data_IF_754624357408
#
_entry.id   IF_754624357408
#
_cell.length_a   1.000
_cell.length_b   1.000
_cell.length_c   1.000
_cell.angle_alpha   90.00
_cell.angle_beta   90.00
_cell.angle_gamma   90.00
#
_symmetry.space_group_name_H-M   'P 1'
#
loop_
_entity.id
_entity.type
_entity.pdbx_description
1 polymer ?
#
# COMPACT_ATOMS: atom_id res chain seq x y z
N UNK A 1 15.11 -8.00 26.10
CA UNK A 1 14.84 -9.06 24.91
C UNK A 1 15.06 -8.93 23.65
N UNK A 2 15.85 -10.24 23.67
CA UNK A 2 16.82 -10.62 22.26
C UNK A 2 16.13 -9.60 21.01
N UNK A 3 16.36 -8.75 20.22
CA UNK A 3 16.29 -8.50 19.28
C UNK A 3 15.88 -9.92 18.40
N UNK A 4 15.15 -9.92 17.30
CA UNK A 4 14.89 -11.35 16.13
C UNK A 4 16.77 -10.69 15.18
N UNK A 5 17.85 -11.56 15.18
CA UNK A 5 18.47 -11.23 13.90
C UNK A 5 17.55 -11.50 12.86
N UNK A 6 16.73 -10.46 12.82
CA UNK A 6 16.55 -10.18 11.09
C UNK A 6 17.09 -10.55 9.58
N UNK A 7 18.57 -9.98 9.92
CA UNK A 7 19.34 -10.01 8.78
C UNK A 7 19.92 -11.43 8.55
N UNK A 8 19.16 -12.59 9.25
CA UNK A 8 19.26 -13.98 8.92
C UNK A 8 17.93 -14.13 7.89
N UNK A 9 16.84 -13.72 8.27
CA UNK A 9 15.56 -14.08 7.23
C UNK A 9 15.59 -14.16 6.45
N UNK A 10 15.47 -15.31 5.52
CA UNK A 10 15.09 -15.87 4.36
C UNK A 10 14.21 -15.40 3.59
N UNK A 11 14.17 -15.27 2.40
CA UNK A 11 12.90 -14.84 1.54
C UNK A 11 11.55 -15.88 1.66
N UNK A 12 12.02 -16.66 2.12
CA UNK A 12 10.88 -17.61 2.55
C UNK A 12 10.05 -18.13 4.03
N UNK A 13 11.39 -17.35 4.83
CA UNK A 13 11.36 -17.52 6.45
C UNK A 13 9.73 -16.81 6.61
N UNK A 14 8.85 -17.25 7.69
CA UNK A 14 7.98 -16.30 8.35
C UNK A 14 8.28 -15.94 9.71
N UNK A 15 7.72 -15.30 9.58
CA UNK A 15 7.93 -13.68 11.07
C UNK A 15 7.28 -13.72 11.57
N UNK A 16 7.22 -14.66 13.18
CA UNK A 16 6.26 -14.07 14.16
C UNK A 16 6.22 -12.90 15.18
N UNK A 17 5.13 -11.82 14.82
CA UNK A 17 5.32 -10.48 15.62
C UNK A 17 4.37 -10.49 17.14
N UNK A 18 4.16 -9.75 17.41
CA UNK A 18 3.28 -9.40 18.61
C UNK A 18 2.05 -9.64 18.53
N UNK A 19 1.05 -9.64 19.80
CA UNK A 19 -0.26 -9.68 19.19
C UNK A 19 -0.84 -10.75 18.54
N UNK A 20 -0.48 -11.96 18.47
CA UNK A 20 -0.42 -13.18 17.33
C UNK A 20 -0.70 -13.08 16.07
N UNK A 21 0.35 -12.09 15.61
CA UNK A 21 0.51 -11.43 14.41
C UNK A 21 1.86 -12.09 13.84
N UNK A 22 1.60 -12.63 12.39
CA UNK A 22 2.74 -13.02 11.60
C UNK A 22 2.96 -12.48 10.59
N UNK A 23 4.03 -12.58 9.88
CA UNK A 23 4.87 -12.13 8.52
C UNK A 23 4.89 -13.27 8.05
N UNK A 24 3.87 -13.87 6.61
CA UNK A 24 4.24 -14.78 5.72
C UNK A 24 4.55 -14.22 4.72
N UNK A 25 5.86 -15.25 3.93
CA UNK A 25 6.24 -14.52 2.17
C UNK A 25 5.10 -14.88 1.40
N UNK A 26 5.53 -14.21 0.08
CA UNK A 26 4.11 -14.10 -0.77
C UNK A 26 4.78 -13.81 -2.17
N UNK A 27 4.29 -14.00 -3.28
CA UNK A 27 4.40 -13.32 -4.53
C UNK A 27 3.16 -12.37 -4.75
N UNK A 28 3.64 -11.18 -5.53
CA UNK A 28 1.85 -10.48 -6.03
C UNK A 28 2.25 -10.20 -6.91
N UNK A 29 1.33 -10.47 -7.69
CA UNK A 29 1.69 -10.16 -9.35
C UNK A 29 0.07 -8.88 -9.77
N UNK A 30 0.57 -8.01 -10.61
CA UNK A 30 -0.41 -7.32 -10.85
C UNK A 30 -0.51 -7.36 -12.85
N UNK A 31 -1.82 -7.73 -13.03
CA UNK A 31 -1.96 -8.10 -14.13
C UNK A 31 -3.39 -7.05 -14.96
N UNK A 32 -2.69 -6.61 -16.27
CA UNK A 32 -3.96 -5.36 -16.84
C UNK A 32 -3.83 -6.27 -18.37
N UNK A 33 -5.72 -6.33 -18.45
CA UNK A 33 -5.80 -7.26 -19.84
C UNK A 33 -6.13 -6.50 -20.74
N UNK A 34 -5.68 -6.44 -22.15
CA UNK A 34 -5.97 -5.70 -23.14
C UNK A 34 -6.63 -6.60 -24.12
N UNK A 35 -7.37 -6.09 -25.21
CA UNK A 35 -7.79 -6.70 -26.26
C UNK A 35 -6.99 -7.01 -27.08
N UNK A 36 -7.03 -8.16 -27.90
CA UNK A 36 -6.18 -8.56 -29.22
C UNK A 36 -6.19 -8.11 -30.34
N UNK A 37 -8.04 -9.07 -29.70
CA UNK A 37 -9.07 -8.82 -31.49
C UNK A 37 -10.22 -7.31 -31.33
N UNK A 38 -10.99 -7.27 -32.12
CA UNK A 38 -12.09 -6.27 -33.02
C UNK A 38 -13.09 -6.71 -32.28
N UNK A 39 -13.19 -8.15 -31.26
CA UNK A 39 -14.80 -8.29 -30.81
C UNK A 39 -15.07 -7.56 -29.36
N UNK A 40 -16.26 -7.34 -29.79
CA UNK A 40 -16.72 -6.99 -28.29
C UNK A 40 -17.00 -7.90 -27.15
N UNK A 41 -16.90 -8.83 -27.22
CA UNK A 41 -17.00 -9.76 -26.16
C UNK A 41 -17.13 -9.30 -25.12
N UNK A 42 -18.12 -10.07 -24.22
CA UNK A 42 -17.80 -9.80 -22.41
C UNK A 42 -16.99 -10.19 -22.36
N UNK A 43 -15.91 -10.10 -21.66
CA UNK A 43 -14.81 -10.89 -20.41
C UNK A 43 -15.32 -11.67 -19.36
N UNK A 44 -15.23 -12.99 -19.72
CA UNK A 44 -15.51 -13.94 -18.64
C UNK A 44 -14.12 -14.12 -17.97
N UNK A 45 -14.75 -13.70 -16.36
CA UNK A 45 -13.71 -13.39 -15.26
C UNK A 45 -13.39 -14.96 -15.10
N UNK A 46 -14.29 -15.84 -14.91
CA UNK A 46 -13.56 -17.30 -14.19
C UNK A 46 -12.94 -17.92 -15.69
N UNK A 47 -13.01 -17.66 -16.58
CA UNK A 47 -12.26 -18.61 -17.88
C UNK A 47 -10.89 -17.43 -18.07
N UNK A 48 -10.80 -16.07 -17.04
CA UNK A 48 -9.90 -15.60 -17.08
C UNK A 48 -8.52 -16.38 -15.93
N UNK A 49 -9.53 -15.52 -14.84
CA UNK A 49 -9.13 -16.76 -13.84
C UNK A 49 -8.22 -18.40 -13.65
N UNK A 50 -9.44 -19.14 -14.39
CA UNK A 50 -9.07 -20.62 -14.61
C UNK A 50 -7.49 -20.82 -16.01
N UNK A 51 -7.68 -19.74 -16.85
CA UNK A 51 -6.28 -19.83 -17.73
C UNK A 51 -4.90 -19.68 -17.19
N UNK A 52 -4.92 -18.68 -16.06
CA UNK A 52 -4.18 -17.75 -15.52
C UNK A 52 -3.13 -19.22 -14.20
N UNK A 53 -4.59 -19.41 -13.54
CA UNK A 53 -4.53 -20.96 -12.67
C UNK A 53 -3.64 -22.37 -12.77
N UNK A 54 -4.41 -22.72 -14.87
CA UNK A 54 -4.06 -23.86 -15.24
C UNK A 54 -2.34 -23.46 -16.11
N UNK A 55 -2.26 -22.47 -16.53
CA UNK A 55 -0.84 -22.04 -16.67
C UNK A 55 0.29 -22.21 -15.88
N UNK A 56 -0.16 -21.73 -14.56
CA UNK A 56 0.36 -21.48 -13.63
C UNK A 56 1.39 -23.34 -13.41
N UNK A 57 0.30 -23.41 -12.87
CA UNK A 57 0.18 -25.88 -13.08
C UNK A 57 0.69 -26.28 -13.99
N UNK A 58 0.59 -26.10 -15.16
CA UNK A 58 1.05 -26.72 -16.00
C UNK A 58 3.13 -25.95 -16.38
N UNK A 59 3.39 -24.71 -16.28
CA UNK A 59 4.29 -24.52 -16.65
C UNK A 59 5.81 -24.04 -15.48
N UNK A 60 4.80 -23.72 -14.33
CA UNK A 60 5.66 -23.88 -13.24
C UNK A 60 5.15 -24.45 -11.68
N UNK A 61 4.43 -25.66 -11.99
CA UNK A 61 3.72 -26.30 -11.20
C UNK A 61 3.42 -25.71 -9.47
N UNK A 62 3.00 -24.56 -10.04
CA UNK A 62 1.95 -23.66 -9.01
C UNK A 62 0.94 -23.94 -8.60
N UNK A 63 0.66 -23.75 -7.48
CA UNK A 63 -1.22 -24.58 -7.29
C UNK A 63 -1.34 -23.21 -6.79
N UNK A 64 -2.39 -22.44 -7.22
CA UNK A 64 -3.12 -21.29 -6.79
C UNK A 64 -4.17 -21.21 -6.32
N UNK A 65 -5.00 -21.30 -5.20
CA UNK A 65 -6.43 -21.05 -5.08
C UNK A 65 -7.40 -19.83 -5.84
N UNK A 66 -8.59 -20.29 -6.52
CA UNK A 66 -9.50 -19.04 -6.98
C UNK A 66 -9.86 -17.87 -6.65
N UNK A 67 -9.71 -17.81 -4.77
CA UNK A 67 -9.93 -16.98 -4.30
C UNK A 67 -8.20 -15.91 -3.95
N UNK A 68 -7.26 -16.58 -4.44
CA UNK A 68 -6.30 -15.40 -4.60
C UNK A 68 -5.95 -15.09 -6.06
N UNK A 69 -6.77 -14.96 -6.67
CA UNK A 69 -7.04 -14.46 -8.37
C UNK A 69 -7.81 -13.69 -8.06
N UNK A 70 -8.35 -11.98 -8.23
CA UNK A 70 -9.17 -10.90 -8.51
C UNK A 70 -8.52 -10.78 -9.79
N UNK A 71 -10.25 -10.34 -10.59
CA UNK A 71 -10.46 -9.90 -11.83
C UNK A 71 -11.26 -8.43 -11.94
N UNK A 72 -11.03 -7.46 -11.75
CA UNK A 72 -11.85 -6.46 -12.10
C UNK A 72 -11.92 -6.04 -13.45
N UNK A 73 -13.06 -6.27 -13.98
CA UNK A 73 -13.80 -5.40 -15.16
C UNK A 73 -13.56 -3.67 -15.11
N UNK A 74 -13.20 -2.71 -16.18
CA UNK A 74 -13.48 -1.75 -16.14
C UNK A 74 -15.14 -1.20 -16.84
N UNK A 75 -15.13 -0.51 -16.40
CA UNK A 75 -17.24 0.44 -16.78
C UNK A 75 -17.04 0.83 -18.04
N UNK A 76 -18.19 0.40 -18.69
CA UNK A 76 -18.49 1.11 -19.84
C UNK A 76 -17.30 0.62 -21.22
N UNK A 77 -16.54 -0.67 -20.77
CA UNK A 77 -16.10 -1.37 -22.39
C UNK A 77 -16.59 -0.61 -23.77
N UNK A 78 -17.19 0.10 -24.38
CA UNK A 78 -18.18 0.42 -25.41
C UNK A 78 -17.63 1.77 -25.88
N UNK A 79 -17.23 2.51 -24.64
CA UNK A 79 -16.83 3.89 -24.80
C UNK A 79 -14.96 3.97 -24.73
N UNK A 80 -14.64 2.98 -24.79
CA UNK A 80 -12.84 2.82 -23.89
C UNK A 80 -12.55 2.43 -25.43
N UNK A 81 -11.25 3.17 -26.07
CA UNK A 81 -10.57 2.73 -27.16
C UNK A 81 -9.77 1.72 -27.34
N UNK A 82 -9.54 1.29 -28.61
CA UNK A 82 -9.19 -0.02 -28.86
C UNK A 82 -7.95 -0.35 -27.91
N UNK A 83 -7.42 0.15 -27.63
CA UNK A 83 -5.66 0.13 -27.10
C UNK A 83 -5.60 -0.03 -25.47
N UNK A 84 -7.34 0.63 -24.89
CA UNK A 84 -7.31 0.65 -23.59
C UNK A 84 -7.70 -0.94 -23.05
N UNK A 85 -7.38 -0.89 -21.67
CA UNK A 85 -7.33 -2.26 -20.65
C UNK A 85 -8.39 -2.33 -20.68
N UNK A 86 -8.91 -3.33 -20.45
CA UNK A 86 -10.62 -3.90 -20.63
C UNK A 86 -11.08 -4.52 -19.32
N UNK A 87 -9.89 -4.78 -18.30
CA UNK A 87 -9.94 -5.03 -16.86
C UNK A 87 -8.50 -5.09 -16.56
N UNK A 88 -8.41 -5.54 -15.19
CA UNK A 88 -7.05 -5.40 -14.25
C UNK A 88 -7.45 -6.72 -13.37
N UNK A 89 -6.07 -7.14 -12.83
CA UNK A 89 -6.56 -8.29 -11.87
C UNK A 89 -5.23 -8.08 -10.83
N UNK A 90 -5.46 -9.21 -10.06
CA UNK A 90 -4.10 -9.55 -8.87
C UNK A 90 -4.25 -10.89 -8.70
N UNK A 91 -2.89 -11.66 -8.83
CA UNK A 91 -2.84 -12.78 -8.35
C UNK A 91 -2.07 -12.65 -7.25
N UNK A 92 -2.01 -13.79 -6.12
CA UNK A 92 -1.03 -14.22 -4.87
C UNK A 92 -0.77 -15.27 -5.28
N UNK A 93 0.73 -15.80 -4.88
CA UNK A 93 1.09 -16.85 -4.59
C UNK A 93 1.04 -16.95 -3.27
N UNK A 94 1.32 -17.88 -2.58
CA UNK A 94 1.22 -18.22 -1.42
C UNK A 94 2.11 -18.94 -1.05
N UNK A 95 1.82 -20.02 -1.50
CA UNK A 95 3.03 -21.64 -1.65
C UNK A 95 4.30 -21.53 -2.20
N UNK A 96 5.16 -20.78 -1.27
CA UNK A 96 6.76 -20.90 -1.79
C UNK A 96 7.30 -21.76 -1.54
N UNK A 97 6.93 -23.33 -0.81
CA UNK A 97 7.36 -23.96 -0.30
C UNK A 97 8.12 -24.64 -1.48
N UNK A 98 8.29 -24.83 -3.03
CA UNK A 98 8.68 -25.69 -3.80
C UNK A 98 9.70 -24.92 -4.37
N UNK A 99 10.00 -23.06 -3.99
CA UNK A 99 11.05 -22.80 -4.53
C UNK A 99 12.41 -22.96 -4.24
N UNK A 100 12.29 -23.13 -2.58
CA UNK A 100 13.65 -23.40 -2.35
C UNK A 100 14.60 -24.76 -2.94
N UNK A 101 13.80 -25.46 -3.56
CA UNK A 101 14.32 -26.89 -3.94
C UNK A 101 14.05 -26.63 -5.67
N UNK A 102 13.57 -25.89 -6.05
CA UNK A 102 13.66 -25.25 -7.73
C UNK A 102 14.53 -24.41 -8.11
N UNK A 103 15.27 -23.75 -7.05
CA UNK A 103 16.45 -22.95 -6.53
C UNK A 103 17.37 -23.22 -6.20
N UNK A 104 17.69 -24.64 -6.33
CA UNK A 104 18.76 -25.97 -6.01
C UNK A 104 19.20 -25.49 -4.40
N UNK A 105 18.46 -24.51 -3.32
CA UNK A 105 18.83 -24.30 -2.17
C UNK A 105 19.26 -25.53 -1.21
N UNK A 106 20.04 -25.70 -1.01
CA UNK A 106 20.86 -26.58 0.40
C UNK A 106 20.59 -26.05 1.84
N UNK A 107 19.95 -26.36 2.98
CA UNK A 107 19.63 -25.66 4.15
C UNK A 107 20.43 -26.16 5.16
N UNK A 108 21.90 -26.47 4.17
CA UNK A 108 23.12 -27.77 5.16
C UNK A 108 24.01 -26.60 5.96
N UNK A 109 23.83 -25.33 5.39
CA UNK A 109 25.64 -24.68 6.60
C UNK A 109 24.42 -23.13 5.99
N UNK A 110 24.23 -22.62 7.00
CA UNK A 110 24.07 -20.84 7.48
C UNK A 110 25.40 -20.50 7.53
N UNK A 111 25.72 -19.79 6.13
CA UNK A 111 26.38 -18.53 6.16
C UNK A 111 25.39 -17.50 5.58
N UNK A 112 25.77 -16.16 5.85
CA UNK A 112 25.09 -14.82 5.80
C UNK A 112 25.38 -14.93 3.68
N UNK A 113 26.41 -15.21 3.48
CA UNK A 113 26.53 -14.97 1.76
C UNK A 113 25.53 -15.89 1.09
N UNK A 114 25.30 -17.26 1.72
CA UNK A 114 24.53 -18.05 1.08
C UNK A 114 22.65 -17.41 0.53
N UNK A 115 22.44 -16.83 2.20
CA UNK A 115 20.88 -15.78 1.90
C UNK A 115 21.13 -15.21 0.75
N UNK A 116 22.08 -13.99 0.55
CA UNK A 116 22.25 -13.10 -0.44
C UNK A 116 22.39 -13.76 -1.72
N UNK A 117 23.21 -14.86 -1.88
CA UNK A 117 23.05 -15.47 -3.06
C UNK A 117 21.00 -16.05 -3.58
N UNK A 118 20.87 -16.79 -1.84
CA UNK A 118 19.20 -17.23 -2.47
C UNK A 118 18.54 -16.32 -3.04
N UNK A 119 18.73 -15.15 -2.16
CA UNK A 119 17.71 -13.61 -2.78
C UNK A 119 17.60 -13.60 -3.87
N UNK A 120 18.94 -12.99 -4.62
CA UNK A 120 19.38 -12.52 -5.97
C UNK A 120 19.12 -13.67 -6.93
N UNK A 121 19.01 -15.11 -6.81
CA UNK A 121 18.14 -16.07 -7.30
C UNK A 121 16.22 -15.98 -7.55
N UNK A 122 16.10 -15.72 -6.47
CA UNK A 122 14.72 -15.36 -6.01
C UNK A 122 14.14 -14.33 -6.47
N UNK A 123 15.25 -12.98 -6.73
CA UNK A 123 14.60 -12.26 -7.62
C UNK A 123 14.52 -12.56 -9.30
N UNK A 124 15.75 -13.06 -9.88
CA UNK A 124 15.81 -13.45 -11.00
C UNK A 124 14.69 -14.44 -11.52
N UNK A 125 14.35 -15.68 -10.73
CA UNK A 125 13.18 -16.35 -10.49
C UNK A 125 11.85 -15.45 -10.90
N UNK A 126 11.51 -14.63 -9.96
CA UNK A 126 10.39 -13.72 -9.99
C UNK A 126 10.14 -13.02 -11.08
N UNK A 127 11.51 -12.31 -11.30
CA UNK A 127 11.75 -11.24 -12.72
C UNK A 127 11.13 -12.23 -13.91
N UNK A 128 11.35 -13.29 -14.16
CA UNK A 128 11.23 -14.41 -15.23
C UNK A 128 10.24 -14.80 -15.32
N UNK A 129 9.59 -14.93 -14.21
CA UNK A 129 8.31 -15.35 -13.99
C UNK A 129 7.10 -14.17 -15.02
N UNK A 130 7.54 -12.85 -14.16
CA UNK A 130 7.18 -11.78 -15.20
C UNK A 130 7.20 -11.83 -16.24
N UNK A 131 8.38 -12.06 -16.99
CA UNK A 131 8.84 -11.63 -18.26
C UNK A 131 8.09 -12.98 -19.56
N UNK A 132 7.93 -14.11 -18.69
CA UNK A 132 7.04 -15.08 -19.30
C UNK A 132 5.16 -14.93 -19.62
N UNK A 133 4.81 -14.08 -18.29
CA UNK A 133 3.86 -14.23 -18.23
C UNK A 133 3.18 -12.43 -19.19
N UNK A 134 4.22 -11.93 -18.90
CA UNK A 134 3.94 -10.48 -19.88
C UNK A 134 3.91 -10.53 -21.32
N UNK A 135 3.13 -10.42 -21.88
CA UNK A 135 2.80 -10.49 -23.65
C UNK A 135 2.05 -11.75 -23.88
N UNK A 136 1.82 -12.38 -22.91
CA UNK A 136 0.88 -13.59 -22.99
C UNK A 136 -0.41 -13.51 -23.70
N UNK A 137 -0.78 -14.38 -24.77
CA UNK A 137 -2.44 -14.26 -25.40
C UNK A 137 -2.67 -15.33 -24.85
N UNK A 138 -4.19 -14.82 -23.98
CA UNK A 138 -4.90 -15.54 -23.76
C UNK A 138 -6.05 -15.85 -25.22
N UNK A 139 -6.39 -17.33 -25.68
CA UNK A 139 -7.96 -17.46 -26.98
C UNK A 139 -8.85 -17.75 -25.63
N UNK A 140 -9.81 -17.18 -25.79
CA UNK A 140 -11.29 -17.54 -25.05
C UNK A 140 -12.12 -17.27 -25.81
N UNK A 141 -12.97 -18.53 -26.32
CA UNK A 141 -13.80 -18.38 -26.98
C UNK A 141 -13.78 -17.83 -28.64
N UNK A 142 -13.41 -17.83 -29.01
CA UNK A 142 -12.66 -17.28 -30.48
C UNK A 142 -12.37 -15.77 -30.12
N UNK A 143 -11.93 -15.39 -29.21
CA UNK A 143 -11.85 -13.76 -28.58
C UNK A 143 -10.07 -13.78 -28.10
N UNK A 144 -9.31 -13.22 -28.30
CA UNK A 144 -7.62 -12.82 -27.92
C UNK A 144 -7.56 -11.82 -26.98
N UNK A 145 -7.28 -12.14 -26.40
CA UNK A 145 -6.91 -11.04 -24.88
C UNK A 145 -5.12 -10.94 -25.13
N UNK A 146 -4.50 -9.93 -24.54
CA UNK A 146 -3.12 -9.98 -24.09
C UNK A 146 -2.96 -9.27 -22.51
N UNK A 147 -2.37 -10.14 -22.30
CA UNK A 147 -1.55 -9.97 -20.51
C UNK A 147 -0.73 -9.19 -20.40
N UNK A 148 -0.52 -7.82 -20.01
CA UNK A 148 0.62 -7.12 -19.45
C UNK A 148 0.49 -7.73 -18.37
N UNK A 149 1.50 -8.35 -17.45
CA UNK A 149 2.02 -8.26 -16.02
C UNK A 149 3.33 -7.16 -15.47
N UNK A 150 3.03 -7.18 -14.09
CA UNK A 150 3.49 -6.33 -13.48
C UNK A 150 3.82 -6.39 -12.31
N UNK A 151 5.05 -6.29 -11.28
CA UNK A 151 5.67 -6.37 -9.91
C UNK A 151 4.98 -4.94 -9.28
N UNK A 152 4.26 -5.30 -8.20
CA UNK A 152 3.73 -3.61 -7.55
C UNK A 152 4.76 -3.23 -6.94
N UNK A 153 5.32 -1.96 -6.98
CA UNK A 153 6.27 -1.21 -6.41
C UNK A 153 6.10 -1.50 -4.79
N UNK A 154 5.60 -1.75 -4.39
CA UNK A 154 5.73 -2.15 -3.14
C UNK A 154 6.53 -3.63 -2.49
N UNK A 155 6.46 -4.50 -3.39
CA UNK A 155 7.23 -5.81 -3.34
C UNK A 155 8.49 -6.00 -3.44
N UNK A 156 8.98 -4.60 -4.38
CA UNK A 156 10.28 -4.68 -5.03
C UNK A 156 11.33 -3.35 -4.31
N UNK A 157 11.71 -4.37 -3.06
CA UNK A 157 12.55 -4.00 -2.20
C UNK A 157 14.14 -3.11 -2.94
N UNK A 158 14.56 -3.72 -4.04
CA UNK A 158 15.74 -3.00 -4.53
C UNK A 158 15.40 -1.78 -5.39
N UNK A 159 13.95 -2.08 -6.53
CA UNK A 159 13.83 -1.04 -6.79
C UNK A 159 13.30 0.43 -6.01
N UNK A 160 12.42 -0.03 -4.55
CA UNK A 160 12.85 1.23 -3.96
C UNK A 160 13.84 1.34 -3.22
N UNK A 161 15.13 0.75 -2.44
CA UNK A 161 16.49 0.52 -2.17
C UNK A 161 16.77 1.66 -3.32
N UNK A 162 17.24 1.67 -3.97
CA UNK A 162 17.62 2.32 -5.23
C UNK A 162 16.79 3.89 -5.05
N UNK A 163 15.47 4.09 -5.33
CA UNK A 163 14.57 5.26 -5.17
C UNK A 163 15.20 6.18 -4.32
N UNK A 164 15.59 5.42 -2.62
CA UNK A 164 15.30 6.60 -1.93
C UNK A 164 17.15 6.87 -2.24
N UNK A 165 18.04 5.79 -2.40
CA UNK A 165 19.33 5.99 -2.56
C UNK A 165 19.71 7.08 -2.90
N UNK A 166 18.82 7.34 -4.75
CA UNK A 166 19.24 7.91 -5.54
C UNK A 166 18.02 9.86 -5.22
N UNK A 167 17.35 9.99 -4.18
CA UNK A 167 16.47 11.02 -4.15
C UNK A 167 17.82 11.64 -2.88
N UNK A 168 18.34 10.62 -2.17
CA UNK A 168 19.08 11.27 -1.06
C UNK A 168 20.90 11.51 -1.90
N UNK A 169 20.85 11.01 -3.08
CA UNK A 169 21.85 11.33 -3.65
C UNK A 169 21.87 12.94 -4.64
N UNK A 170 20.87 12.97 -5.05
CA UNK A 170 20.09 13.95 -6.39
C UNK A 170 19.34 15.13 -5.44
N UNK A 171 18.78 14.48 -4.37
CA UNK A 171 17.51 15.54 -4.18
C UNK A 171 17.66 16.91 -3.34
N UNK A 172 19.59 17.16 -3.72
CA UNK A 172 19.87 18.32 -3.06
C UNK A 172 20.20 19.80 -4.07
N UNK A 173 19.39 19.38 -5.36
CA UNK A 173 20.12 20.20 -6.77
C UNK A 173 19.11 21.21 -6.42
N UNK A 174 18.07 21.60 -5.57
CA UNK A 174 16.98 22.66 -6.21
C UNK A 174 16.55 23.57 -4.91
N UNK A 175 16.59 23.22 -3.71
CA UNK A 175 15.72 24.30 -2.91
C UNK A 175 16.50 23.38 -1.45
N UNK A 176 16.95 24.14 -0.19
CA UNK A 176 17.38 23.80 1.19
C UNK A 176 16.29 22.77 2.03
N UNK A 177 16.14 21.99 1.38
CA UNK A 177 15.58 20.52 2.01
C UNK A 177 16.60 19.58 2.90
N UNK A 178 16.57 20.24 4.49
CA UNK A 178 17.85 19.78 5.15
C UNK A 178 18.34 19.14 5.09
N UNK A 179 19.89 18.31 5.05
CA UNK A 179 20.82 17.46 4.93
C UNK A 179 20.62 16.01 4.18
N UNK A 180 21.87 15.54 4.09
CA UNK A 180 21.60 13.57 3.60
C UNK A 180 21.13 13.39 4.52
N UNK A 181 19.88 13.21 4.62
CA UNK A 181 18.46 12.54 5.41
C UNK A 181 18.52 11.20 5.03
N UNK A 182 19.00 10.06 5.42
CA UNK A 182 18.38 8.55 5.12
C UNK A 182 17.14 8.58 5.56
N UNK A 183 16.41 7.74 4.93
CA UNK A 183 15.13 7.19 5.00
C UNK A 183 15.11 6.89 6.75
N UNK A 184 13.75 7.09 7.39
CA UNK A 184 13.63 6.74 8.69
C UNK A 184 11.76 5.94 9.27
N UNK A 185 11.17 6.18 8.02
CA UNK A 185 10.12 6.43 8.10
C UNK A 185 9.15 5.29 7.20
N UNK A 186 8.46 4.16 7.28
CA UNK A 186 7.43 3.49 6.54
C UNK A 186 6.34 3.85 7.04
N UNK A 187 5.96 3.92 5.53
CA UNK A 187 4.43 3.74 5.24
C UNK A 187 3.69 2.56 4.71
N UNK A 188 2.66 1.83 5.99
CA UNK A 188 2.08 0.80 5.40
C UNK A 188 0.87 0.97 5.09
N UNK A 189 -0.27 1.10 4.16
CA UNK A 189 -1.74 0.81 3.88
C UNK A 189 -2.38 -0.40 3.69
N UNK A 190 -3.87 -0.35 4.00
CA UNK A 190 -4.32 -1.09 3.60
C UNK A 190 -4.55 -2.31 4.54
N UNK A 191 -3.82 -2.42 5.66
CA UNK A 191 -3.81 -3.26 6.95
C UNK A 191 -5.55 -3.13 7.39
N UNK A 192 -5.75 -4.32 8.25
CA UNK A 192 -7.40 -4.54 9.16
C UNK A 192 -7.07 -3.54 10.01
N UNK A 193 -8.14 -2.69 10.55
CA UNK A 193 -7.83 -1.98 11.85
C UNK A 193 -8.16 -2.52 12.84
N UNK A 194 -9.27 -3.48 13.06
CA UNK A 194 -9.67 -4.65 13.90
C UNK A 194 -8.23 -5.71 14.52
N UNK A 195 -6.95 -5.47 13.45
CA UNK A 195 -5.93 -6.31 13.63
C UNK A 195 -5.15 -5.74 14.82
N UNK A 196 -5.09 -4.21 14.79
CA UNK A 196 -4.48 -3.34 15.61
C UNK A 196 -5.40 -2.62 16.68
N UNK A 197 -6.34 -2.96 16.74
CA UNK A 197 -7.49 -2.66 18.08
C UNK A 197 -7.23 -3.34 18.85
N UNK A 198 -7.32 -2.78 20.18
CA UNK A 198 -7.66 -3.05 21.67
C UNK A 198 -8.95 -4.32 21.78
N UNK A 199 -8.17 -5.46 21.86
CA UNK A 199 -9.56 -6.66 22.06
C UNK A 199 -10.59 -6.05 22.96
N UNK A 200 -11.60 -6.10 22.36
CA UNK A 200 -13.20 -6.06 23.12
C UNK A 200 -13.58 -4.43 23.16
N UNK A 201 -12.50 -3.30 22.83
CA UNK A 201 -12.83 -1.67 23.20
C UNK A 201 -13.03 -1.25 22.49
N UNK A 202 -12.57 -1.28 20.98
CA UNK A 202 -12.80 -0.64 20.08
C UNK A 202 -12.54 -1.25 18.32
N UNK A 203 -13.43 -0.83 17.39
CA UNK A 203 -13.14 -1.28 16.39
C UNK A 203 -11.66 -0.19 15.49
N UNK A 204 -11.72 0.75 16.04
CA UNK A 204 -10.38 1.86 15.60
C UNK A 204 -8.75 1.26 15.87
N UNK A 205 -7.96 1.63 15.42
CA UNK A 205 -6.34 1.12 15.82
C UNK A 205 -5.95 1.48 16.77
N UNK A 206 -5.42 0.74 17.66
CA UNK A 206 -5.14 1.25 19.00
C UNK A 206 -3.09 1.44 18.53
N UNK A 207 -2.75 2.74 19.06
CA UNK A 207 -1.35 3.07 18.91
C UNK A 207 -0.62 2.39 19.77
N UNK A 208 -1.17 2.21 20.86
CA UNK A 208 -0.45 1.37 21.60
C UNK A 208 -0.05 -0.22 21.13
N UNK A 209 -1.32 -1.19 20.59
CA UNK A 209 -1.13 -1.96 20.26
C UNK A 209 -0.09 -2.03 19.11
N UNK A 210 -0.62 -1.21 18.14
CA UNK A 210 0.68 -1.25 16.75
C UNK A 210 2.15 -0.61 17.15
N UNK A 211 2.45 0.19 18.40
CA UNK A 211 3.80 0.21 18.92
C UNK A 211 4.53 -1.33 19.38
N UNK A 212 3.49 -2.18 20.30
CA UNK A 212 4.33 -3.15 20.74
C UNK A 212 4.43 -4.10 19.34
N UNK A 213 3.83 -3.84 18.52
CA UNK A 213 3.93 -4.99 17.14
C UNK A 213 5.09 -4.36 16.22
N UNK A 214 5.24 -3.01 15.99
CA UNK A 214 6.21 -2.83 15.28
C UNK A 214 7.67 -2.68 16.46
N UNK A 215 7.82 -2.78 17.41
CA UNK A 215 8.70 -2.30 18.59
C UNK A 215 9.60 -3.56 18.16
N UNK A 216 8.85 -4.94 17.83
CA UNK A 216 9.51 -6.12 17.42
C UNK A 216 10.81 -5.67 16.30
N UNK A 217 10.68 -4.46 15.37
CA UNK A 217 11.58 -4.53 14.57
C UNK A 217 12.83 -3.66 14.92
N UNK A 218 12.78 -3.11 16.39
CA UNK A 218 13.72 -2.26 16.47
C UNK A 218 12.63 -0.95 17.00
N UNK A 219 13.25 -0.03 17.50
CA UNK A 219 13.23 1.28 18.18
C UNK A 219 12.56 2.51 17.41
N UNK A 220 11.17 2.68 18.40
CA UNK A 220 10.46 3.63 17.62
C UNK A 220 10.88 4.63 18.08
N UNK A 221 10.82 5.74 17.40
CA UNK A 221 10.65 7.04 17.26
C UNK A 221 10.10 7.74 17.35
N UNK A 222 8.82 7.86 16.25
CA UNK A 222 7.35 8.73 16.60
C UNK A 222 6.59 7.26 15.76
N UNK A 223 5.55 7.27 16.10
CA UNK A 223 4.30 6.52 15.21
C UNK A 223 2.77 6.71 14.89
N UNK A 224 2.66 6.86 14.52
CA UNK A 224 1.04 7.60 13.42
C UNK A 224 0.02 6.72 13.09
N UNK A 225 -0.47 6.38 13.62
CA UNK A 225 -1.80 5.15 13.39
C UNK A 225 -3.57 6.19 12.65
N UNK A 226 -3.98 5.83 11.20
CA UNK A 226 -5.02 6.77 10.87
C UNK A 226 -6.15 5.68 10.25
N UNK A 227 -7.30 6.05 10.05
CA UNK A 227 -7.74 5.43 9.22
C UNK A 227 -7.70 5.64 7.72
N UNK A 228 -7.58 4.37 6.81
CA UNK A 228 -6.79 4.72 5.33
C UNK A 228 -8.31 5.10 4.29
N UNK A 229 -8.35 6.21 4.25
CA UNK A 229 -9.64 6.82 3.48
C UNK A 229 -9.19 7.16 2.05
N UNK A 230 -7.99 7.05 1.46
CA UNK A 230 -7.06 7.34 0.64
C UNK A 230 -6.76 6.10 -0.31
N UNK A 231 -6.92 4.88 -0.02
CA UNK A 231 -6.21 3.94 -0.74
C UNK A 231 -7.63 3.72 -1.81
N UNK A 232 -6.97 3.83 -3.33
CA UNK A 232 -7.90 3.25 -4.24
C UNK A 232 -8.50 4.60 -5.16
N UNK A 233 -7.77 5.96 -4.34
CA UNK A 233 -8.04 7.47 -4.81
C UNK A 233 -7.43 7.83 -6.36
N UNK A 234 -5.85 7.26 -5.93
CA UNK A 234 -4.80 7.36 -7.27
C UNK A 234 -5.21 6.76 -8.68
N UNK A 235 -6.02 5.91 -8.38
CA UNK A 235 -6.24 4.96 -9.93
C UNK A 235 -7.54 5.29 -10.33
N UNK A 236 -8.20 5.99 -11.18
CA UNK A 236 -8.75 6.23 -11.86
C UNK A 236 -10.20 6.04 -10.98
N UNK A 237 -11.24 7.16 -11.85
CA UNK A 237 -12.70 7.26 -11.51
C UNK A 237 -13.57 5.22 -11.64
N UNK A 238 -13.05 4.15 -11.50
CA UNK A 238 -13.30 2.80 -11.81
C UNK A 238 -13.58 2.25 -10.91
N UNK A 239 -12.86 2.80 -9.68
CA UNK A 239 -12.49 2.22 -8.49
C UNK A 239 -14.08 1.82 -7.26
N UNK A 240 -14.58 1.05 -6.87
CA UNK A 240 -15.43 0.74 -6.23
C UNK A 240 -15.16 1.15 -4.85
N UNK A 241 -15.94 2.36 -4.16
CA UNK A 241 -15.54 2.66 -2.75
C UNK A 241 -15.21 1.67 -2.19
N UNK A 242 -13.66 1.75 -1.61
CA UNK A 242 -12.81 0.69 -0.68
C UNK A 242 -13.59 1.65 0.87
N UNK A 243 -14.55 0.76 1.51
CA UNK A 243 -15.30 0.96 2.33
C UNK A 243 -14.98 1.21 3.77
N UNK A 244 -14.56 2.77 3.75
CA UNK A 244 -13.97 3.27 4.64
C UNK A 244 -14.30 3.41 6.16
N UNK A 245 -12.77 3.10 7.01
CA UNK A 245 -12.60 2.63 8.10
C UNK A 245 -12.35 1.15 8.51
N UNK A 246 -12.39 0.33 7.35
CA UNK A 246 -12.21 -1.41 7.67
C UNK A 246 -10.35 -1.26 7.39
N UNK A 247 -9.72 -0.40 6.59
CA UNK A 247 -8.47 -0.48 6.75
C UNK A 247 -7.69 0.70 7.19
N UNK A 248 -6.47 0.30 7.84
CA UNK A 248 -6.26 1.43 8.67
C UNK A 248 -4.41 1.91 7.72
N UNK A 249 -3.87 3.23 7.94
CA UNK A 249 -2.44 3.58 7.34
C UNK A 249 -1.74 3.61 8.07
N UNK A 250 -0.69 3.41 8.82
CA UNK A 250 0.43 3.12 9.55
C UNK A 250 1.52 3.78 9.24
N UNK A 251 2.19 4.78 10.10
CA UNK A 251 3.36 5.91 9.43
C UNK A 251 4.25 5.08 10.72
N UNK A 252 5.22 4.67 10.34
CA UNK A 252 6.29 4.14 11.77
C UNK A 252 7.30 5.05 11.34
N UNK A 253 8.47 5.84 12.16
CA UNK A 253 9.39 6.08 12.10
C UNK A 253 10.12 5.41 13.04
N UNK A 254 11.83 5.08 12.64
CA UNK A 254 12.43 4.89 13.78
C UNK A 254 13.50 5.67 14.29
N UNK A 255 14.62 5.01 15.41
CA UNK A 255 15.42 5.68 15.73
C UNK A 255 16.62 5.52 14.84
N UNK A 256 16.48 3.87 14.48
CA UNK A 256 18.15 3.75 13.58
C UNK A 256 17.45 3.33 12.60
N UNK A 257 18.79 3.65 11.23
CA UNK A 257 18.59 3.71 9.70
C UNK A 257 18.72 2.20 9.49
N UNK A 258 19.55 0.76 10.45
CA UNK A 258 19.55 -0.62 10.36
C UNK A 258 18.08 -0.78 10.74
N UNK A 259 17.31 -0.04 11.62
CA UNK A 259 15.55 -1.01 12.27
C UNK A 259 15.07 -0.69 11.14
N UNK A 260 14.63 0.30 10.57
CA UNK A 260 14.11 0.66 9.10
C UNK A 260 14.61 0.19 8.05
N UNK A 261 15.77 -0.32 7.56
CA UNK A 261 16.19 -1.16 6.85
C UNK A 261 15.36 -2.12 6.75
N UNK A 262 16.16 -2.80 7.70
CA UNK A 262 15.49 -4.37 8.34
C UNK A 262 13.99 -5.00 8.12
N UNK A 263 13.26 -4.14 8.68
CA UNK A 263 11.62 -3.58 8.80
C UNK A 263 10.97 -3.65 7.33
N UNK A 264 12.15 -2.70 6.73
CA UNK A 264 11.14 -2.34 5.03
C UNK A 264 11.50 -3.76 4.33
N UNK A 265 13.18 -4.47 4.57
CA UNK A 265 12.89 -5.55 3.72
C UNK A 265 12.28 -6.62 4.40
N UNK A 266 11.99 -6.54 5.53
CA UNK A 266 11.24 -7.66 5.96
C UNK A 266 9.71 -7.92 5.50
N UNK A 267 8.87 -6.48 5.15
CA UNK A 267 8.09 -5.98 5.16
C UNK A 267 7.38 -6.53 3.70
N UNK A 268 8.62 -5.86 2.58
CA UNK A 268 8.36 -6.23 1.23
C UNK A 268 8.07 -7.63 0.87
N UNK A 269 7.01 -8.23 0.39
CA UNK A 269 7.06 -9.23 -0.54
C UNK A 269 6.35 -10.22 0.35
N UNK A 270 5.82 -9.83 1.90
CA UNK A 270 5.46 -10.42 2.82
C UNK A 270 3.68 -9.99 3.05
N UNK A 271 2.61 -11.35 3.58
CA UNK A 271 1.65 -10.66 3.99
C UNK A 271 1.14 -10.48 5.21
N UNK A 272 0.40 -10.29 6.50
CA UNK A 272 -0.25 -10.32 7.45
C UNK A 272 -1.13 -11.60 7.32
N UNK A 273 -1.10 -12.11 8.74
CA UNK A 273 -1.61 -13.27 8.98
C UNK A 273 -2.37 -13.13 11.17
N UNK A 274 -3.17 -13.56 11.59
CA UNK A 274 -3.34 -13.26 12.63
C UNK A 274 -3.64 -15.00 12.77
N UNK A 275 -2.92 -15.39 14.30
CA UNK A 275 -3.30 -16.58 14.79
C UNK A 275 -4.76 -16.86 14.59
N UNK A 276 -5.34 -17.97 14.95
CA UNK A 276 -6.35 -18.55 14.62
C UNK A 276 -7.27 -17.63 13.28
N UNK A 277 -6.35 -17.23 12.97
CA UNK A 277 -7.43 -16.90 11.00
C UNK A 277 -6.98 -17.34 9.83
N UNK A 278 -7.80 -17.65 9.34
CA UNK A 278 -7.34 -18.05 7.72
C UNK A 278 -6.94 -16.88 6.62
N UNK A 279 -8.16 -15.76 7.21
CA UNK A 279 -7.26 -14.71 6.32
C UNK A 279 -6.33 -13.81 6.67
N UNK A 280 -5.34 -14.23 5.28
CA UNK A 280 -3.88 -13.03 4.85
C UNK A 280 -4.67 -11.83 4.63
N UNK A 281 -3.56 -10.58 5.10
CA UNK A 281 -4.08 -9.03 4.98
C UNK A 281 -2.69 -9.13 3.85
N UNK A 282 -3.14 -8.30 2.50
CA UNK A 282 -2.29 -8.15 1.71
C UNK A 282 -2.09 -6.38 2.61
N UNK A 283 -0.89 -5.91 1.58
CA UNK A 283 -0.52 -4.30 2.30
C UNK A 283 0.32 -3.73 1.76
N UNK A 284 0.32 -2.53 1.48
CA UNK A 284 1.10 -2.04 0.29
C UNK A 284 2.58 -0.95 1.59
N UNK A 285 3.46 -1.60 1.30
CA UNK A 285 4.83 -1.02 2.11
C UNK A 285 5.33 0.69 1.06
N UNK A 286 5.33 1.57 1.55
CA UNK A 286 6.16 2.94 0.70
C UNK A 286 6.80 3.26 2.21
N UNK A 287 7.73 4.53 1.70
CA UNK A 287 8.44 5.38 2.80
C UNK A 287 8.65 6.38 2.47
N UNK A 288 8.52 7.44 3.29
CA UNK A 288 7.87 8.75 3.55
C UNK A 288 8.85 9.23 2.76
N UNK A 289 8.45 10.29 1.52
CA UNK A 289 9.35 10.75 0.56
C UNK A 289 9.38 12.37 0.97
N UNK A 290 8.25 12.63 1.61
CA UNK A 290 7.85 14.23 1.85
C UNK A 290 8.17 14.76 3.03
N UNK A 291 8.52 13.80 4.11
CA UNK A 291 8.66 14.00 5.53
C UNK A 291 7.17 14.06 6.15
N UNK A 292 6.48 13.37 6.36
CA UNK A 292 5.07 13.22 7.05
C UNK A 292 5.29 14.11 8.63
N UNK A 293 6.46 13.13 9.35
CA UNK A 293 6.01 13.90 10.59
C UNK A 293 7.24 14.93 10.61
N UNK A 294 7.90 15.61 9.72
CA UNK A 294 8.08 17.15 9.62
C UNK A 294 7.63 17.77 9.01
N UNK A 295 6.75 17.94 8.53
CA UNK A 295 5.21 18.81 8.08
C UNK A 295 4.58 18.70 9.40
N UNK A 296 3.83 17.89 10.00
CA UNK A 296 3.42 17.74 11.10
C UNK A 296 3.28 18.64 12.15
N UNK A 297 4.86 19.14 12.46
CA UNK A 297 5.50 19.97 13.32
C UNK A 297 5.25 21.23 13.05
N UNK A 298 5.71 21.60 11.17
CA UNK A 298 5.07 22.82 10.98
C UNK A 298 4.05 23.34 10.60
N UNK A 299 3.26 22.04 10.14
CA UNK A 299 1.76 22.54 10.20
C UNK A 299 0.95 23.09 11.80
N UNK A 300 1.02 22.94 12.56
CA UNK A 300 1.24 22.54 14.17
C UNK A 300 1.72 24.10 14.52
N UNK A 301 2.86 24.33 14.36
CA UNK A 301 3.25 25.56 14.52
C UNK A 301 2.98 26.84 13.75
N UNK A 302 2.39 26.84 12.56
CA UNK A 302 2.23 27.37 11.65
C UNK A 302 0.49 27.53 12.17
N UNK A 303 -0.64 26.49 12.51
CA UNK A 303 -1.52 26.73 13.28
C UNK A 303 -1.69 27.70 14.27
N UNK A 304 -0.97 27.04 15.26
CA UNK A 304 -0.16 28.02 16.39
C UNK A 304 0.33 29.95 16.77
N UNK A 305 0.97 30.19 15.25
CA UNK A 305 1.36 31.50 14.93
C UNK A 305 -0.08 32.02 13.99
N UNK A 306 -0.96 31.17 13.50
CA UNK A 306 -2.25 31.87 12.95
C UNK A 306 -3.57 31.91 13.97
N UNK A 307 -3.40 31.73 15.12
CA UNK A 307 -3.98 32.03 16.43
C UNK A 307 -3.76 33.36 16.37
N UNK A 308 -4.31 34.72 16.73
CA UNK A 308 -4.46 35.98 17.24
C UNK A 308 -4.13 36.08 18.52
N UNK A 309 -2.88 36.10 19.10
CA UNK A 309 -2.92 36.38 20.55
C UNK A 309 -3.82 37.74 20.61
N UNK A 310 -4.86 37.20 21.16
CA UNK A 310 -5.86 37.79 21.87
C UNK A 310 -6.36 37.81 23.26
N UNK A 311 -5.62 38.57 23.87
CA UNK A 311 -5.90 39.30 25.35
C UNK A 311 -6.23 38.34 26.25
N UNK A 312 -5.54 38.71 27.14
CA UNK A 312 -5.91 38.16 28.91
C UNK A 312 -7.14 38.57 28.72
N UNK A 313 -7.66 37.53 28.85
CA UNK A 313 -9.17 38.10 29.78
C UNK A 313 -9.05 38.19 31.24
N UNK A 314 -9.06 39.31 31.93
CA UNK A 314 -9.42 39.71 32.92
C UNK A 314 -11.27 39.41 32.94
N UNK A 315 -11.13 38.57 34.32
CA UNK A 315 -12.77 38.72 34.66
C UNK A 315 -13.71 39.97 35.24
N UNK A 316 -14.59 40.51 35.31
CA UNK A 316 -15.78 41.01 35.90
C UNK A 316 -17.28 41.35 34.80
N UNK A 317 -17.70 40.99 35.74
CA UNK A 317 -19.69 40.92 34.66
C UNK A 317 -20.56 41.96 34.79
N UNK A 318 -21.28 42.13 33.62
CA UNK A 318 -22.21 43.45 34.26
C UNK A 318 -23.60 42.26 32.47
N UNK A 319 -24.70 42.58 33.41
CA UNK A 319 -26.24 41.95 32.73
C UNK A 319 -26.58 42.44 31.36
N UNK A 320 -27.12 41.81 30.87
CA UNK A 320 -27.59 42.20 29.58
C UNK A 320 -28.68 43.31 29.13
N UNK A 321 -28.93 44.20 28.87
CA UNK A 321 -29.51 45.00 28.67
C UNK A 321 -30.82 44.82 26.94
N UNK A 322 -31.95 44.74 26.70
CA UNK A 322 -32.45 44.25 25.93
C UNK A 322 -32.72 45.96 25.21
N UNK A 323 -32.74 45.84 23.67
CA UNK A 323 -33.54 46.89 22.84
C UNK A 323 -34.11 46.20 21.81
N UNK A 324 -35.19 46.27 21.67
CA UNK A 324 -36.12 45.71 20.20
C UNK A 324 -36.09 47.47 20.06
N UNK A 325 -35.68 47.21 18.59
CA UNK A 325 -36.87 47.89 17.36
C UNK A 325 -36.88 47.38 15.77
N UNK A 326 -38.01 47.54 15.26
CA UNK A 326 -38.43 46.81 14.44
C UNK A 326 -38.38 47.59 13.01
N UNK A 327 -38.19 46.42 11.96
CA UNK A 327 -38.57 47.30 10.55
C UNK A 327 -39.00 48.23 9.92
N UNK A 328 -38.46 48.39 8.53
CA UNK A 328 -39.52 48.99 7.74
C UNK A 328 -38.79 48.27 6.17
N UNK A 329 -39.95 48.00 5.23
CA UNK A 329 -39.52 47.23 4.32
C UNK A 329 -39.43 48.76 2.79
N UNK A 330 -39.17 48.42 1.66
CA UNK A 330 -39.74 48.47 0.11
C UNK A 330 -39.43 49.77 -0.07
N UNK A 331 -39.81 50.01 -1.62
CA UNK A 331 -38.90 49.15 -2.78
C UNK A 331 -37.98 49.60 -3.80
N UNK A 332 -38.35 48.92 -4.65
CA UNK A 332 -38.22 49.23 -6.27
C UNK A 332 -36.81 50.03 -6.70
N UNK A 333 -35.99 48.98 -7.76
CA UNK A 333 -36.04 49.26 -9.47
C UNK A 333 -35.60 48.23 -10.38
N UNK A 334 -35.78 47.81 -11.16
CA UNK A 334 -35.98 46.49 -12.13
C UNK A 334 -34.82 46.79 -13.51
N UNK A 335 -33.98 45.96 -13.15
CA UNK A 335 -33.22 45.26 -14.52
C UNK A 335 -33.18 45.72 -16.13
N UNK A 336 -32.36 45.02 -17.15
CA UNK A 336 -32.18 44.04 -17.55
C UNK A 336 -30.55 43.65 -18.30
N UNK A 337 -30.40 42.81 -18.00
CA UNK A 337 -28.91 41.59 -18.79
C UNK A 337 -28.87 42.15 -20.48
N UNK A 338 -27.77 42.41 -20.76
CA UNK A 338 -27.29 41.81 -21.92
C UNK A 338 -26.35 40.57 -22.40
N UNK A 339 -26.79 39.91 -22.82
CA UNK A 339 -25.96 38.69 -23.84
C UNK A 339 -24.83 39.28 -25.03
N UNK A 340 -23.78 38.60 -24.76
CA UNK A 340 -23.11 39.51 -26.57
C UNK A 340 -22.90 37.80 -27.17
N UNK A 341 -23.08 37.65 -28.64
CA UNK A 341 -22.83 36.75 -29.45
C UNK A 341 -21.48 35.99 -29.68
#
# INVERSE_FOLDING_TARGET
>A
MSTPAFDSLGPFDSLQLESGLSLHPRIKLLFTIFRSDKSVSPIDDWKIKRSIIDYLKSSHSVAVPDEDVEIRKFKDLKKRKRDDPVARGSLVIRELGFLPKALRFKKEEENEGKIEDLEKKFVEWRRGLVEKMDGMELNLEGSKFKLSVALPASDDFQAMKKDWEELVAFGNRGYNRGGRQQPDTIVLRGVPSRWFAEPRVSSKPSMLVTHSIFSAFGQIRNLDVAEDNDLGRDADEDEVEIVSGLQCKIVVRFEKYRDFYNAFKVLCGRSLQKEGSRLRADYEVTWDKDGFFRHSRTQTEERSRWVPASGTANYRGEAPRRQYHTTRYSPDEARPKRFKE
#
